data_IF_038657236947
#
_entry.id   IF_038657236947
#
_cell.length_a   1.000
_cell.length_b   1.000
_cell.length_c   1.000
_cell.angle_alpha   90.00
_cell.angle_beta   90.00
_cell.angle_gamma   90.00
#
_symmetry.space_group_name_H-M   'P 1'
#
loop_
_entity.id
_entity.type
_entity.pdbx_description
1 polymer ?
#
# COMPACT_ATOMS: atom_id res chain seq x y z
N UNK A 1 -17.38 3.25 -24.82
CA UNK A 1 -17.14 2.51 -23.97
C UNK A 1 -16.51 1.32 -23.96
N UNK A 2 -15.50 1.30 -24.63
CA UNK A 2 -14.96 0.06 -25.43
C UNK A 2 -13.51 0.56 -25.17
N UNK A 3 -12.82 -0.13 -23.65
CA UNK A 3 -10.85 -0.25 -23.80
C UNK A 3 -10.92 -0.90 -22.68
N UNK A 4 -11.23 -1.95 -21.37
CA UNK A 4 -10.99 -2.34 -20.39
C UNK A 4 -10.98 -3.72 -20.36
N UNK A 5 -11.08 -4.42 -21.83
CA UNK A 5 -10.86 -5.53 -22.38
C UNK A 5 -10.00 -6.33 -22.43
N UNK A 6 -8.55 -6.05 -22.33
CA UNK A 6 -7.78 -7.27 -22.24
C UNK A 6 -7.08 -7.38 -21.05
N UNK A 7 -7.03 -6.82 -19.97
CA UNK A 7 -6.64 -6.63 -18.59
C UNK A 7 -7.39 -8.32 -18.02
N UNK A 8 -9.35 -8.33 -18.31
CA UNK A 8 -9.80 -9.68 -17.88
C UNK A 8 -9.55 -10.56 -18.33
N UNK A 9 -8.81 -10.58 -19.61
CA UNK A 9 -8.46 -11.72 -20.60
C UNK A 9 -7.26 -12.25 -20.16
N UNK A 10 -6.56 -11.32 -19.55
CA UNK A 10 -4.83 -12.03 -18.98
C UNK A 10 -5.31 -12.76 -17.78
N UNK A 11 -6.27 -12.15 -17.13
CA UNK A 11 -6.84 -12.64 -15.66
C UNK A 11 -7.23 -13.99 -15.33
N UNK A 12 -8.00 -14.40 -16.93
CA UNK A 12 -8.73 -15.39 -16.80
C UNK A 12 -7.56 -16.35 -17.62
N UNK A 13 -7.19 -16.19 -18.40
CA UNK A 13 -5.75 -17.20 -18.72
C UNK A 13 -5.14 -17.44 -17.56
N UNK A 14 -4.63 -16.60 -16.50
CA UNK A 14 -4.16 -16.68 -15.44
C UNK A 14 -4.68 -18.21 -14.34
N UNK A 15 -6.54 -17.31 -14.25
CA UNK A 15 -7.24 -18.16 -13.45
C UNK A 15 -7.44 -19.99 -13.92
N UNK A 16 -7.43 -19.82 -15.39
CA UNK A 16 -7.35 -21.25 -16.04
C UNK A 16 -6.07 -22.05 -16.07
N UNK A 17 -4.90 -21.30 -16.21
CA UNK A 17 -3.90 -22.25 -15.90
C UNK A 17 -3.69 -22.95 -14.34
N UNK A 18 -3.59 -22.19 -13.59
CA UNK A 18 -3.62 -22.58 -12.15
C UNK A 18 -5.29 -23.31 -11.89
N UNK A 19 -6.21 -23.79 -12.18
CA UNK A 19 -7.26 -24.94 -12.24
C UNK A 19 -7.60 -24.27 -11.20
N UNK A 20 -8.20 -22.97 -10.97
CA UNK A 20 -9.20 -22.42 -9.94
C UNK A 20 -10.74 -22.97 -10.82
N UNK A 21 -11.32 -23.49 -9.27
CA UNK A 21 -12.60 -23.63 -9.66
C UNK A 21 -13.66 -22.43 -9.82
N UNK A 22 -14.62 -22.34 -10.30
CA UNK A 22 -15.26 -20.86 -10.95
C UNK A 22 -16.34 -20.26 -9.76
N UNK A 23 -15.68 -21.29 -8.53
CA UNK A 23 -16.27 -20.85 -7.04
C UNK A 23 -15.30 -19.99 -6.43
N UNK A 24 -14.45 -19.93 -6.59
CA UNK A 24 -13.23 -19.67 -6.05
C UNK A 24 -12.51 -18.09 -7.08
N UNK A 25 -12.66 -18.41 -8.07
CA UNK A 25 -12.50 -17.23 -8.67
C UNK A 25 -12.42 -15.50 -8.13
N UNK A 26 -13.80 -15.40 -7.80
CA UNK A 26 -14.25 -14.22 -7.24
C UNK A 26 -13.46 -13.65 -6.12
N UNK A 27 -13.15 -14.85 -4.76
CA UNK A 27 -12.33 -14.53 -3.88
C UNK A 27 -10.79 -14.29 -4.33
N UNK A 28 -10.30 -15.12 -5.01
CA UNK A 28 -8.96 -14.76 -5.60
C UNK A 28 -8.82 -13.32 -6.64
N UNK A 29 -9.84 -13.20 -7.41
CA UNK A 29 -10.06 -11.54 -7.75
C UNK A 29 -9.47 -10.77 -6.88
N UNK A 30 -11.00 -10.48 -6.09
CA UNK A 30 -11.46 -9.83 -4.58
C UNK A 30 -9.52 -9.48 -4.14
N UNK A 31 -9.05 -10.82 -3.41
CA UNK A 31 -8.28 -10.42 -3.05
C UNK A 31 -7.01 -10.05 -3.37
N UNK A 32 -6.25 -10.23 -4.80
CA UNK A 32 -5.48 -9.98 -5.38
C UNK A 32 -5.72 -8.30 -5.85
N UNK A 33 -6.99 -7.75 -6.49
CA UNK A 33 -6.92 -6.72 -6.28
C UNK A 33 -6.78 -5.57 -4.97
N UNK A 34 -7.36 -6.18 -3.44
CA UNK A 34 -7.36 -5.60 -2.54
C UNK A 34 -5.78 -5.49 -2.58
N UNK A 35 -5.10 -6.45 -2.71
CA UNK A 35 -3.32 -6.32 -2.46
C UNK A 35 -2.79 -5.66 -2.75
N UNK A 36 -3.05 -5.55 -4.36
CA UNK A 36 -2.15 -4.79 -4.97
C UNK A 36 -2.77 -3.49 -5.01
N UNK A 37 -3.66 -2.54 -4.52
CA UNK A 37 -4.21 -1.26 -4.69
C UNK A 37 -3.69 -0.64 -2.98
N UNK A 38 -3.49 -2.12 -2.27
CA UNK A 38 -2.88 -2.17 -0.47
C UNK A 38 -1.42 -1.47 -1.11
N UNK A 39 -0.68 -2.30 -1.52
CA UNK A 39 0.67 -2.32 -1.61
C UNK A 39 0.99 -0.87 -2.19
N UNK A 40 0.43 -1.01 -3.62
CA UNK A 40 0.40 0.08 -4.64
C UNK A 40 0.21 1.46 -3.95
N UNK A 41 -1.08 1.56 -3.19
CA UNK A 41 -0.71 2.91 -2.34
C UNK A 41 0.22 2.65 -1.64
N UNK A 42 0.74 1.94 -0.61
CA UNK A 42 1.35 2.54 0.28
C UNK A 42 2.89 2.71 -0.28
N UNK A 43 3.16 2.09 -1.38
CA UNK A 43 4.58 2.64 -2.43
C UNK A 43 5.09 3.72 -2.64
N UNK A 44 2.94 4.30 -3.20
CA UNK A 44 3.07 5.61 -3.27
C UNK A 44 3.27 6.73 -1.97
N UNK A 45 3.04 6.12 -1.19
CA UNK A 45 3.07 7.08 0.09
C UNK A 45 4.44 6.98 0.92
N UNK A 46 5.17 5.70 0.71
CA UNK A 46 6.45 5.48 0.86
C UNK A 46 7.37 6.74 0.18
N UNK A 47 7.14 7.17 -1.27
CA UNK A 47 7.86 7.86 -2.23
C UNK A 47 7.35 9.18 -1.82
N UNK A 48 6.53 9.52 -1.38
CA UNK A 48 6.18 10.91 -1.15
C UNK A 48 6.89 11.45 0.14
N UNK A 49 6.66 10.07 1.00
CA UNK A 49 7.77 10.15 2.27
C UNK A 49 8.68 10.47 2.45
N UNK A 50 9.61 9.77 1.55
CA UNK A 50 11.13 10.06 0.81
C UNK A 50 11.23 11.11 -0.08
N UNK A 51 10.49 11.69 -0.95
CA UNK A 51 10.39 13.23 -1.35
C UNK A 51 10.42 14.35 -0.10
N UNK A 52 9.51 14.28 1.01
CA UNK A 52 9.51 14.99 1.65
C UNK A 52 10.54 14.99 2.33
N UNK A 53 11.33 14.05 2.33
CA UNK A 53 12.83 14.11 3.57
C UNK A 53 13.67 15.02 2.63
N UNK A 54 13.95 14.61 1.27
CA UNK A 54 14.32 15.54 0.23
C UNK A 54 14.48 17.13 0.06
N UNK A 55 13.03 17.31 0.68
CA UNK A 55 12.33 18.93 -0.04
C UNK A 55 12.47 19.88 1.62
N UNK A 56 13.61 19.49 2.50
CA UNK A 56 14.24 20.36 3.43
C UNK A 56 13.81 19.78 4.81
N UNK A 57 13.08 18.84 5.27
CA UNK A 57 12.88 18.92 7.05
C UNK A 57 13.97 18.69 7.64
N UNK A 58 14.72 19.15 8.73
CA UNK A 58 15.93 19.25 9.33
C UNK A 58 16.24 17.57 9.92
N UNK A 59 17.56 17.38 9.58
CA UNK A 59 17.19 15.88 9.96
C UNK A 59 17.43 15.33 11.17
N UNK A 60 17.55 15.98 12.40
CA UNK A 60 17.57 16.18 13.64
C UNK A 60 15.83 15.85 14.04
N UNK A 61 14.69 15.93 13.28
CA UNK A 61 13.31 16.03 13.38
C UNK A 61 13.26 14.63 13.35
N UNK A 62 13.76 13.98 12.05
CA UNK A 62 13.40 12.87 11.67
C UNK A 62 13.50 11.53 12.65
N UNK A 63 15.04 11.37 13.31
CA UNK A 63 15.15 10.39 14.61
C UNK A 63 14.12 10.51 15.16
N UNK A 64 12.85 11.56 15.81
CA UNK A 64 11.98 11.57 16.31
C UNK A 64 10.81 10.78 15.98
N UNK A 65 10.57 11.59 14.65
CA UNK A 65 9.38 11.32 13.81
C UNK A 65 9.71 9.52 13.83
N UNK A 66 10.67 8.88 13.50
CA UNK A 66 10.78 7.42 13.69
C UNK A 66 10.55 6.63 15.28
N UNK A 67 10.86 7.37 15.87
CA UNK A 67 11.37 6.73 17.84
C UNK A 67 9.42 6.58 17.69
N UNK A 68 8.87 7.57 17.19
CA UNK A 68 7.37 8.19 17.25
C UNK A 68 6.58 7.47 16.73
N UNK A 69 6.85 6.90 15.16
CA UNK A 69 6.27 5.20 14.25
C UNK A 69 7.10 4.32 15.19
N UNK A 70 8.00 4.00 15.68
CA UNK A 70 8.07 2.97 16.53
C UNK A 70 7.08 2.37 17.75
N UNK A 71 7.23 3.20 18.51
CA UNK A 71 6.37 4.02 19.61
C UNK A 71 4.65 3.83 19.12
N UNK A 72 4.12 4.02 18.52
CA UNK A 72 2.99 4.11 17.94
C UNK A 72 2.61 3.11 17.38
N UNK A 73 3.42 2.12 16.37
CA UNK A 73 3.05 1.18 15.56
C UNK A 73 2.62 -0.08 16.41
N UNK A 74 3.37 0.12 17.20
CA UNK A 74 3.11 -0.92 18.42
C UNK A 74 1.20 -1.05 19.08
N UNK A 75 1.43 -0.13 19.35
CA UNK A 75 -0.33 -0.16 20.17
C UNK A 75 -1.18 -0.19 18.57
N UNK A 76 -0.88 0.31 17.78
CA UNK A 76 -1.74 0.22 16.64
C UNK A 76 -1.94 -0.78 15.92
N UNK A 77 -0.52 -1.75 16.06
CA UNK A 77 -0.89 -3.20 15.62
C UNK A 77 -1.75 -4.12 16.19
N UNK A 78 -1.26 -3.80 17.46
CA UNK A 78 -2.29 -4.54 18.80
C UNK A 78 -3.70 -3.99 18.70
N UNK A 79 -4.25 -2.73 18.47
CA UNK A 79 -5.53 -2.46 18.35
C UNK A 79 -6.19 -2.85 17.03
N UNK A 80 -5.30 -2.87 15.72
CA UNK A 80 -5.72 -3.63 14.48
C UNK A 80 -5.95 -4.62 14.99
N UNK A 81 -5.24 -5.51 15.56
CA UNK A 81 -4.99 -7.15 15.77
C UNK A 81 -6.69 -7.51 16.50
N UNK A 82 -6.50 -6.49 17.84
CA UNK A 82 -7.63 -6.66 18.68
C UNK A 82 -9.24 -6.42 18.00
N UNK A 83 -9.39 -5.62 16.89
CA UNK A 83 -10.31 -5.12 16.03
C UNK A 83 -11.01 -6.50 15.07
N UNK A 84 -9.78 -7.05 14.58
CA UNK A 84 -9.79 -7.93 13.79
C UNK A 84 -10.00 -9.09 14.44
N UNK A 85 -10.09 -9.78 15.65
CA UNK A 85 -10.69 -10.85 16.24
C UNK A 85 -11.80 -10.59 16.55
N UNK A 86 -12.41 -9.41 17.13
CA UNK A 86 -13.87 -8.44 17.54
C UNK A 86 -14.98 -8.80 16.40
N UNK A 87 -14.48 -8.34 15.37
CA UNK A 87 -15.47 -7.57 14.44
C UNK A 87 -15.14 -8.35 13.09
N UNK A 88 -14.32 -9.77 13.26
CA UNK A 88 -13.94 -10.56 11.79
C UNK A 88 -13.01 -9.46 10.70
N UNK A 89 -12.22 -10.42 10.10
CA UNK A 89 -10.94 -9.91 9.53
C UNK A 89 -11.72 -9.18 7.76
N UNK A 90 -12.84 -9.75 7.69
CA UNK A 90 -13.09 -8.82 6.35
C UNK A 90 -13.62 -7.60 6.98
N UNK A 91 -14.53 -7.51 7.84
CA UNK A 91 -14.99 -6.06 8.51
C UNK A 91 -13.98 -4.86 9.19
N UNK A 92 -13.19 -5.72 9.59
CA UNK A 92 -11.66 -4.90 10.48
C UNK A 92 -10.95 -4.35 8.96
N UNK A 93 -10.81 -5.33 8.05
CA UNK A 93 -10.20 -4.53 6.64
C UNK A 93 -10.70 -3.65 5.95
N UNK A 94 -12.36 -3.82 5.70
CA UNK A 94 -12.77 -3.33 4.90
C UNK A 94 -13.04 -1.65 5.23
N UNK A 95 -13.09 -1.44 7.21
CA UNK A 95 -13.07 -0.47 8.08
C UNK A 95 -11.94 0.03 7.86
N UNK A 96 -10.51 -0.34 8.15
CA UNK A 96 -8.72 0.30 7.74
C UNK A 96 -8.89 1.09 6.58
N UNK A 97 -9.59 -0.07 5.55
CA UNK A 97 -9.01 0.20 3.94
C UNK A 97 -10.07 1.87 3.64
N UNK A 98 -11.47 2.06 4.22
CA UNK A 98 -12.22 3.36 4.11
C UNK A 98 -11.56 4.52 4.71
N UNK A 99 -11.34 4.23 5.86
CA UNK A 99 -10.12 5.15 7.01
C UNK A 99 -9.26 5.27 6.46
N UNK A 100 -7.94 4.67 5.95
CA UNK A 100 -6.73 5.40 5.31
C UNK A 100 -7.69 6.05 3.95
N UNK A 101 -8.26 5.74 2.99
CA UNK A 101 -8.84 6.37 2.29
C UNK A 101 -9.40 8.22 2.42
N UNK A 102 -10.05 7.81 3.07
CA UNK A 102 -10.69 9.14 4.06
C UNK A 102 -9.54 10.12 4.74
N UNK A 103 -8.13 9.46 5.24
CA UNK A 103 -7.40 9.91 6.10
C UNK A 103 -6.13 10.83 5.02
N UNK A 104 -6.24 10.11 3.66
CA UNK A 104 -5.64 10.09 2.61
C UNK A 104 -5.80 11.20 1.64
N UNK A 105 -7.08 11.17 1.19
CA UNK A 105 -8.18 11.85 0.78
C UNK A 105 -8.34 13.16 1.47
N UNK A 106 -8.32 13.11 2.82
CA UNK A 106 -8.05 14.42 3.44
C UNK A 106 -7.03 15.04 3.74
N UNK A 107 -5.30 14.40 3.67
CA UNK A 107 -4.40 15.11 3.61
C UNK A 107 -4.35 15.82 2.53
N UNK A 108 -4.85 15.37 1.26
CA UNK A 108 -4.72 16.23 -0.22
C UNK A 108 -5.28 17.97 -0.04
N UNK A 109 -6.05 17.75 0.79
CA UNK A 109 -6.93 19.17 1.11
C UNK A 109 -7.04 20.01 2.14
N UNK A 110 -5.39 19.33 2.81
CA UNK A 110 -4.85 20.05 3.87
C UNK A 110 -3.69 20.84 3.43
N UNK A 111 -3.07 22.34 4.25
CA UNK A 111 -2.23 23.22 3.89
C UNK A 111 -0.78 22.67 4.01
N UNK A 112 0.25 22.68 3.00
CA UNK A 112 1.72 21.99 3.29
C UNK A 112 2.19 22.53 4.58
N UNK A 113 2.00 22.07 5.90
CA UNK A 113 2.58 23.05 6.99
C UNK A 113 3.90 21.18 7.39
N UNK A 114 4.55 22.04 8.19
CA UNK A 114 5.44 20.66 8.71
C UNK A 114 5.04 19.79 9.48
N UNK A 115 3.68 20.25 10.24
CA UNK A 115 2.89 19.25 11.07
C UNK A 115 1.89 18.49 10.47
N UNK A 116 1.63 18.96 9.52
CA UNK A 116 1.35 17.86 7.96
C UNK A 116 1.58 17.27 7.92
N UNK A 117 2.97 17.34 7.26
CA UNK A 117 3.69 16.52 6.55
C UNK A 117 4.11 15.67 7.86
N UNK A 118 4.64 15.64 8.79
CA UNK A 118 4.91 14.30 10.23
C UNK A 118 3.90 13.99 10.46
N UNK A 119 2.56 14.73 10.45
CA UNK A 119 0.98 13.14 10.43
C UNK A 119 1.31 12.30 9.29
N UNK A 120 1.05 13.10 7.93
CA UNK A 120 1.15 12.54 6.44
C UNK A 120 2.08 11.17 6.82
N UNK A 121 3.26 11.47 7.15
CA UNK A 121 5.00 10.84 7.40
C UNK A 121 4.52 9.19 8.46
N UNK A 122 3.86 9.61 9.59
CA UNK A 122 3.67 8.76 10.69
C UNK A 122 2.24 7.98 10.50
N UNK A 123 1.70 8.34 9.69
CA UNK A 123 0.19 7.72 9.29
C UNK A 123 0.12 6.44 8.23
N UNK A 124 1.30 7.47 7.15
CA UNK A 124 1.70 6.27 6.12
C UNK A 124 2.42 4.81 6.93
N UNK A 125 3.23 5.06 7.58
CA UNK A 125 3.56 4.13 8.70
C UNK A 125 2.69 3.06 9.25
N UNK A 126 1.77 3.98 9.87
CA UNK A 126 0.60 3.35 10.65
C UNK A 126 -0.56 2.65 9.38
N UNK A 127 -0.40 2.56 8.19
CA UNK A 127 -1.21 1.97 7.31
C UNK A 127 -0.58 0.73 6.51
N UNK A 128 0.21 0.97 7.00
CA UNK A 128 1.06 -0.30 6.34
C UNK A 128 1.26 -1.16 7.21
N UNK A 129 1.06 -0.81 8.54
CA UNK A 129 1.59 -1.97 9.94
C UNK A 129 0.07 -2.51 10.37
N UNK A 130 -1.04 -1.65 9.99
CA UNK A 130 -2.69 -1.91 10.15
C UNK A 130 -2.58 -2.75 8.71
N UNK A 131 -2.74 -2.80 7.58
CA UNK A 131 -3.16 -3.21 6.65
C UNK A 131 -3.21 -4.57 6.12
N UNK A 132 -1.56 -4.86 6.76
CA UNK A 132 -0.40 -6.20 5.98
C UNK A 132 -1.11 -6.98 6.78
N UNK A 133 -1.32 -7.05 8.24
CA UNK A 133 -1.55 -7.86 9.27
C UNK A 133 -3.18 -8.47 9.06
N UNK A 134 -3.69 -7.14 8.63
CA UNK A 134 -5.28 -7.61 8.04
C UNK A 134 -5.38 -8.64 7.06
N UNK A 135 -4.78 -7.94 6.23
CA UNK A 135 -4.80 -8.50 4.85
C UNK A 135 -4.60 -10.37 5.01
N UNK A 136 -3.73 -10.47 6.07
CA UNK A 136 -3.08 -11.82 5.71
C UNK A 136 -4.26 -12.48 6.62
N UNK A 137 -4.93 -12.05 7.94
CA UNK A 137 -5.99 -12.60 8.48
C UNK A 137 -7.10 -12.82 8.07
N UNK A 138 -7.52 -12.02 7.26
CA UNK A 138 -8.31 -12.06 5.84
C UNK A 138 -8.47 -13.19 5.37
N UNK A 139 -7.05 -13.39 4.38
CA UNK A 139 -6.69 -14.58 3.56
C UNK A 139 -6.89 -15.85 4.55
N UNK A 140 -6.26 -16.15 5.74
CA UNK A 140 -6.96 -17.00 6.18
C UNK A 140 -8.39 -17.63 6.77
N UNK A 141 -9.14 -16.78 6.97
CA UNK A 141 -10.43 -16.73 7.21
C UNK A 141 -11.26 -17.22 5.65
N UNK A 142 -10.82 -16.99 4.52
CA UNK A 142 -11.56 -16.99 3.25
C UNK A 142 -11.01 -18.38 2.63
N UNK A 143 -9.56 -18.42 2.63
CA UNK A 143 -9.01 -19.98 2.31
C UNK A 143 -8.81 -21.20 2.89
N UNK A 144 -8.91 -22.12 2.48
CA UNK A 144 -8.30 -23.45 3.25
C UNK A 144 -6.67 -23.50 3.18
N UNK A 145 -6.38 -24.26 3.72
CA UNK A 145 -4.81 -24.48 3.60
C UNK A 145 -4.21 -25.12 2.24
N UNK A 146 -5.68 -25.97 1.89
CA UNK A 146 -5.52 -26.50 0.72
C UNK A 146 -5.14 -25.76 -0.71
N UNK A 147 -5.91 -24.39 -0.36
CA UNK A 147 -6.40 -23.13 -1.35
C UNK A 147 -5.38 -22.57 -1.55
N UNK A 148 -4.93 -22.06 -0.12
CA UNK A 148 -3.03 -21.30 0.04
C UNK A 148 -2.17 -21.74 -0.75
N UNK A 149 -2.05 -23.38 -0.32
CA UNK A 149 -0.35 -23.87 -1.18
C UNK A 149 -0.85 -23.42 -2.73
N UNK A 150 -1.76 -23.42 -3.15
CA UNK A 150 -2.17 -23.20 -4.65
C UNK A 150 -2.13 -21.78 -5.08
N UNK A 151 -2.92 -20.75 -4.49
CA UNK A 151 -3.14 -19.72 -4.75
C UNK A 151 -2.35 -18.65 -4.41
N UNK A 152 -1.73 -18.83 -3.05
CA UNK A 152 -0.64 -17.89 -2.55
C UNK A 152 0.08 -16.74 -3.85
N UNK A 153 0.64 -17.97 -4.00
CA UNK A 153 1.73 -17.49 -4.97
C UNK A 153 1.29 -16.65 -5.90
N UNK A 154 0.18 -16.65 -6.92
CA UNK A 154 -0.93 -15.61 -7.82
C UNK A 154 -1.25 -14.61 -6.69
N UNK A 155 -1.69 -14.72 -5.99
CA UNK A 155 -2.12 -13.50 -4.80
C UNK A 155 -1.20 -12.41 -4.76
N UNK A 156 0.26 -13.38 -3.89
CA UNK A 156 1.15 -12.97 -3.69
C UNK A 156 1.84 -11.86 -4.71
N UNK A 157 1.84 -12.30 -5.97
CA UNK A 157 2.21 -11.73 -7.36
C UNK A 157 2.09 -10.03 -7.22
N UNK A 158 0.92 -9.83 -7.07
CA UNK A 158 0.23 -8.33 -6.61
C UNK A 158 0.95 -7.55 -6.11
N UNK A 159 1.77 -8.07 -4.70
CA UNK A 159 2.41 -7.05 -3.75
C UNK A 159 3.42 -6.78 -4.94
N UNK A 160 3.82 -7.50 -5.97
CA UNK A 160 5.40 -7.19 -6.45
C UNK A 160 5.02 -6.03 -7.49
N UNK A 161 3.75 -6.69 -8.12
CA UNK A 161 2.92 -5.66 -9.49
C UNK A 161 3.18 -4.29 -8.50
N UNK A 162 2.15 -4.16 -7.48
CA UNK A 162 1.40 -3.07 -6.59
C UNK A 162 2.88 -2.34 -6.37
N UNK A 163 3.94 -2.87 -5.70
CA UNK A 163 5.39 -1.90 -5.64
C UNK A 163 5.82 -1.49 -6.95
N UNK A 164 5.60 -1.98 -7.57
CA UNK A 164 6.66 -1.36 -9.17
C UNK A 164 5.15 -0.57 -9.32
N UNK A 165 4.04 -0.42 -9.64
CA UNK A 165 2.93 0.45 -10.05
C UNK A 165 3.09 1.34 -9.34
N UNK A 166 3.20 1.83 -7.80
CA UNK A 166 3.59 2.70 -6.96
C UNK A 166 4.44 3.50 -6.99
N UNK A 167 5.99 2.87 -7.44
CA UNK A 167 6.95 3.41 -7.34
C UNK A 167 7.42 4.62 -8.85
N UNK A 168 8.15 5.60 -8.14
CA UNK A 168 7.95 6.64 -9.33
C UNK A 168 8.98 6.07 -10.68
N UNK A 169 8.60 5.74 -11.54
CA UNK A 169 9.79 5.20 -12.59
C UNK A 169 11.00 6.59 -12.48
N UNK A 170 12.40 6.10 -12.00
CA UNK A 170 13.57 6.82 -12.34
C UNK A 170 13.02 7.35 -13.94
N UNK A 171 13.07 8.84 -13.69
CA UNK A 171 13.59 9.76 -14.90
C UNK A 171 14.61 9.37 -15.65
N UNK A 172 14.84 8.83 -16.94
CA UNK A 172 15.76 8.69 -17.99
C UNK A 172 16.56 9.55 -17.60
N UNK A 173 18.15 9.13 -17.27
CA UNK A 173 19.20 9.76 -16.95
C UNK A 173 19.91 10.87 -18.15
N UNK A 174 18.84 10.69 -19.27
CA UNK A 174 19.27 11.60 -20.58
C UNK A 174 18.30 12.75 -20.05
N UNK A 175 17.87 12.71 -19.29
CA UNK A 175 17.25 14.33 -18.67
C UNK A 175 17.71 14.94 -17.57
N UNK A 176 19.04 14.51 -17.34
CA UNK A 176 19.95 15.65 -16.78
C UNK A 176 21.04 16.72 -17.49
N UNK A 177 19.95 17.39 -17.09
CA UNK A 177 20.38 18.54 -17.73
C UNK A 177 21.92 18.86 -17.07
N UNK A 178 22.79 19.55 -17.82
CA UNK A 178 23.90 19.50 -16.88
C UNK A 178 23.68 20.85 -15.85
N UNK A 179 24.55 20.69 -15.13
CA UNK A 179 24.18 21.60 -13.81
C UNK A 179 24.68 23.33 -14.47
N UNK A 180 23.86 24.00 -14.90
CA UNK A 180 23.88 25.61 -15.00
C UNK A 180 24.95 26.18 -14.50
N UNK A 181 26.14 26.11 -14.73
CA UNK A 181 27.25 27.06 -14.01
C UNK A 181 26.71 28.49 -13.53
N UNK A 182 25.99 28.43 -12.87
CA UNK A 182 26.01 30.42 -12.60
C UNK A 182 26.86 30.37 -11.76
N UNK A 183 28.44 30.90 -12.38
CA UNK A 183 29.41 31.42 -11.81
C UNK A 183 29.66 32.96 -12.58
N UNK A 184 29.78 33.65 -11.56
CA UNK A 184 30.13 35.11 -12.04
C UNK A 184 28.92 36.33 -12.60
N UNK A 185 28.51 37.09 -11.78
CA UNK A 185 28.48 38.22 -11.98
C UNK A 185 28.63 39.33 -10.19
#
# INVERSE_FOLDING_TARGET
MLAMHPAIGLVERFARLLGVRDGERRAVLVSFSVLLSTVAAHALLETARDALLLSGVPRTALGVVYVLIAVLTVPTAVASRRATLRLGAKRALTVSLVAASGLVAGAWTLPVTSTVAVLVYVLTGLIGAVLVPQFWSFMGDVFTATQVRRLFGPISSAGVIGGVAGSPRPRPRWFALPPRATCCS
#
